data_IF_929582702358
#
_entry.id   IF_929582702358
#
_cell.length_a   1.000
_cell.length_b   1.000
_cell.length_c   1.000
_cell.angle_alpha   90.00
_cell.angle_beta   90.00
_cell.angle_gamma   90.00
#
_symmetry.space_group_name_H-M   'P 1'
#
loop_
_entity.id
_entity.type
_entity.pdbx_description
1 polymer ?
#
# COMPACT_ATOMS: atom_id res chain seq x y z
N UNK A 1 -0.32 -15.65 10.90
CA UNK A 1 -1.02 -14.32 10.98
C UNK A 1 -0.55 -13.73 12.28
N UNK A 2 -0.30 -12.23 12.50
CA UNK A 2 0.15 -11.37 13.64
C UNK A 2 1.33 -11.05 13.32
N UNK A 3 1.96 -10.98 12.34
CA UNK A 3 3.22 -10.28 12.06
C UNK A 3 2.53 -8.56 11.60
N UNK A 4 3.24 -7.50 12.08
CA UNK A 4 3.06 -5.95 11.99
C UNK A 4 4.31 -5.96 11.00
N UNK A 5 3.75 -5.63 9.53
CA UNK A 5 4.92 -5.31 8.51
C UNK A 5 4.81 -3.31 8.80
N UNK A 6 5.81 -2.58 8.85
CA UNK A 6 5.98 -1.43 8.40
C UNK A 6 5.97 -1.18 6.60
N UNK A 7 5.49 -0.76 6.12
CA UNK A 7 4.89 -0.31 4.69
C UNK A 7 5.42 0.71 4.52
N UNK A 8 6.54 1.17 3.25
CA UNK A 8 6.58 2.30 2.75
C UNK A 8 6.59 3.03 0.88
N UNK A 9 6.25 3.87 1.06
CA UNK A 9 6.22 4.00 -0.28
C UNK A 9 6.46 5.43 -1.01
N UNK A 10 7.42 5.78 -1.72
CA UNK A 10 8.34 7.02 -1.92
C UNK A 10 7.34 7.12 -3.63
N UNK A 11 6.84 8.39 -3.07
CA UNK A 11 5.90 9.10 -3.90
C UNK A 11 6.26 10.37 -5.12
N UNK A 12 6.16 10.75 -5.93
CA UNK A 12 6.73 11.70 -6.51
C UNK A 12 6.06 13.13 -6.44
N UNK A 13 5.00 12.93 -5.51
CA UNK A 13 4.96 14.70 -4.88
C UNK A 13 4.26 14.47 -3.77
N UNK A 14 4.97 15.94 -2.19
CA UNK A 14 4.85 15.88 -1.63
C UNK A 14 3.72 16.41 -1.28
N UNK A 15 2.37 16.10 0.18
CA UNK A 15 1.53 16.86 0.04
C UNK A 15 0.34 16.26 -0.37
N UNK A 16 0.37 15.45 -1.45
CA UNK A 16 -0.52 13.96 -2.02
C UNK A 16 -0.97 12.87 -0.44
N UNK A 17 -1.38 12.03 -1.07
CA UNK A 17 -1.55 10.64 -0.02
C UNK A 17 -1.36 9.62 -1.03
N UNK A 18 -0.89 8.56 -0.63
CA UNK A 18 -0.80 7.05 -0.50
C UNK A 18 -1.24 6.12 -0.61
N UNK A 19 -2.62 5.05 -1.12
CA UNK A 19 -3.11 4.14 -0.37
C UNK A 19 -2.50 2.64 -0.73
N UNK A 20 -2.66 2.64 0.63
CA UNK A 20 -2.12 1.33 0.40
C UNK A 20 -3.36 -0.16 0.11
N UNK A 21 -2.74 -1.31 -0.42
CA UNK A 21 -3.96 -2.04 -0.96
C UNK A 21 -2.97 -3.60 -0.61
N UNK A 22 -3.87 -4.05 -0.02
CA UNK A 22 -3.33 -5.62 0.13
C UNK A 22 -3.85 -6.36 -0.94
N UNK A 23 -3.47 -7.40 -1.50
CA UNK A 23 -4.18 -8.13 -2.73
C UNK A 23 -3.28 -9.91 -2.88
N UNK A 24 -4.39 -10.43 -2.93
CA UNK A 24 -3.89 -11.86 -2.99
C UNK A 24 -3.18 -12.10 -4.12
N UNK A 25 -1.65 -13.19 -4.19
CA UNK A 25 -1.40 -12.40 -5.59
C UNK A 25 -1.66 -13.65 -6.22
N UNK A 26 -2.25 -13.32 -7.88
CA UNK A 26 -2.83 -13.90 -8.89
C UNK A 26 -3.90 -14.09 -8.79
N UNK A 27 -4.79 -13.09 -7.71
CA UNK A 27 -6.36 -13.29 -7.67
C UNK A 27 -6.92 -11.90 -7.98
N UNK A 28 -7.42 -11.11 -8.18
CA UNK A 28 -8.31 -9.58 -8.47
C UNK A 28 -9.56 -9.69 -7.65
N UNK A 29 -10.23 -10.64 -7.02
CA UNK A 29 -11.62 -10.74 -6.29
C UNK A 29 -10.54 -10.18 -5.03
N UNK A 30 -9.76 -11.07 -4.11
CA UNK A 30 -9.23 -10.59 -2.72
C UNK A 30 -9.02 -9.37 -2.60
N UNK A 31 -8.82 -8.13 -2.94
CA UNK A 31 -8.51 -7.10 -2.40
C UNK A 31 -9.03 -6.01 -1.38
N UNK A 32 -7.91 -5.59 -0.85
CA UNK A 32 -8.78 -4.88 0.14
C UNK A 32 -7.63 -3.58 0.90
N UNK A 33 -7.87 -2.94 1.13
CA UNK A 33 -7.75 -1.63 1.55
C UNK A 33 -6.86 -1.52 2.37
N UNK A 34 -5.48 -1.40 2.74
CA UNK A 34 -4.88 -1.18 4.31
C UNK A 34 -5.27 -0.35 4.99
N UNK A 35 -4.64 1.05 4.10
CA UNK A 35 -5.21 2.47 4.24
C UNK A 35 -4.51 3.44 3.44
N UNK A 36 -4.62 4.92 4.13
CA UNK A 36 -4.24 5.91 3.05
C UNK A 36 -3.50 6.30 4.32
N UNK A 37 -1.94 6.97 3.56
CA UNK A 37 -0.94 7.48 4.13
C UNK A 37 -0.97 8.84 3.67
N UNK A 38 -0.54 10.26 4.42
CA UNK A 38 -0.01 11.30 3.14
C UNK A 38 1.58 11.37 3.54
N UNK A 39 1.61 12.04 1.97
CA UNK A 39 3.18 11.84 1.88
C UNK A 39 3.82 13.11 2.43
N UNK A 40 4.66 12.90 3.33
CA UNK A 40 5.70 14.25 4.02
C UNK A 40 6.97 14.48 3.15
N UNK A 41 7.38 15.94 3.32
CA UNK A 41 8.52 16.41 3.20
C UNK A 41 9.69 15.46 2.05
N UNK A 42 9.76 14.52 2.91
CA UNK A 42 10.86 13.57 2.37
C UNK A 42 9.79 12.90 1.02
N UNK A 43 9.19 12.41 0.54
CA UNK A 43 8.28 12.27 -0.37
C UNK A 43 8.29 10.13 -0.10
N UNK A 44 7.83 10.18 1.40
CA UNK A 44 7.93 8.99 1.75
C UNK A 44 5.95 9.11 2.60
N UNK A 45 5.52 7.60 2.35
CA UNK A 45 4.33 7.49 2.86
C UNK A 45 5.13 6.22 3.48
N UNK A 46 3.70 6.10 5.06
CA UNK A 46 4.19 5.15 5.72
C UNK A 46 3.31 4.34 6.29
N UNK A 47 2.50 3.37 6.16
CA UNK A 47 1.97 2.59 7.00
C UNK A 47 1.83 1.46 7.81
N UNK A 48 1.81 1.21 8.61
CA UNK A 48 1.69 -0.39 9.37
C UNK A 48 0.56 -1.71 8.49
N UNK A 49 1.05 -2.29 8.17
CA UNK A 49 0.03 -3.56 7.76
C UNK A 49 0.22 -5.06 7.98
N UNK A 50 -0.70 -5.57 9.00
CA UNK A 50 -0.98 -6.83 9.44
C UNK A 50 -1.89 -7.62 8.72
N UNK A 51 -1.48 -8.51 7.90
CA UNK A 51 -1.95 -9.47 6.82
C UNK A 51 -3.09 -10.47 7.27
N UNK A 52 -4.54 -10.28 7.43
CA UNK A 52 -5.54 -10.99 7.93
C UNK A 52 -5.83 -12.35 6.99
N UNK A 53 -4.94 -12.55 6.51
CA UNK A 53 -4.78 -13.99 5.35
C UNK A 53 -3.36 -14.42 4.87
N UNK A 54 -3.29 -15.60 4.96
CA UNK A 54 -1.96 -16.35 5.25
C UNK A 54 -1.73 -16.25 3.21
N UNK A 55 -0.79 -16.79 2.84
CA UNK A 55 -0.38 -17.29 1.32
C UNK A 55 0.53 -15.95 0.85
N UNK A 56 0.81 -15.94 -0.10
CA UNK A 56 1.53 -15.00 -1.15
C UNK A 56 0.49 -13.25 -1.19
N UNK A 57 1.17 -12.38 -0.62
CA UNK A 57 0.26 -11.39 -0.61
C UNK A 57 0.76 -10.22 -1.38
N UNK A 58 0.31 -9.18 -2.14
CA UNK A 58 1.31 -8.29 -2.97
C UNK A 58 0.80 -7.16 -1.99
N UNK A 59 1.56 -6.13 -1.23
CA UNK A 59 0.76 -4.63 -0.68
C UNK A 59 1.39 -4.01 -2.63
N UNK A 60 -0.15 -3.31 -2.77
CA UNK A 60 0.38 -2.29 -3.78
C UNK A 60 0.11 -0.35 -3.45
N UNK A 61 1.37 0.19 -3.65
CA UNK A 61 0.94 1.66 -2.93
C UNK A 61 0.66 2.01 -4.60
N UNK A 62 -0.64 3.16 -4.37
CA UNK A 62 -0.82 3.93 -5.33
C UNK A 62 -0.93 5.69 -4.58
N UNK A 63 -0.29 6.57 -5.34
CA UNK A 63 -0.42 7.49 -5.03
C UNK A 63 -1.56 8.14 -5.51
N UNK A 64 -2.68 8.93 -5.02
CA UNK A 64 -3.38 9.85 -4.85
C UNK A 64 -3.18 11.36 -5.53
N UNK A 65 -3.79 11.90 -6.47
CA UNK A 65 -4.33 13.30 -6.45
C UNK A 65 -4.55 13.95 -5.50
N UNK A 66 -4.65 15.30 -5.61
CA UNK A 66 -5.43 15.92 -4.59
C UNK A 66 -6.83 16.33 -4.29
N UNK A 67 -7.85 15.58 -5.48
CA UNK A 67 -8.76 15.02 -5.32
C UNK A 67 -9.11 13.80 -5.13
N UNK A 68 -8.48 13.20 -4.80
CA UNK A 68 -8.42 11.84 -3.82
C UNK A 68 -8.50 10.58 -5.30
N UNK A 69 -8.44 10.66 -6.51
CA UNK A 69 -8.47 9.73 -7.47
C UNK A 69 -7.32 9.31 -7.33
N UNK A 70 -6.89 7.71 -7.95
CA UNK A 70 -5.58 7.45 -8.17
C UNK A 70 -5.01 8.33 -9.33
N UNK A 71 -3.45 8.47 -9.48
CA UNK A 71 -2.62 9.10 -9.91
C UNK A 71 -1.55 8.28 -10.94
N UNK A 72 -1.19 7.69 -9.82
CA UNK A 72 -0.35 6.97 -10.21
C UNK A 72 0.18 5.34 -9.31
N UNK A 73 0.26 4.14 -9.73
CA UNK A 73 0.46 3.23 -9.63
C UNK A 73 2.27 3.23 -8.51
N UNK A 74 2.83 3.43 -7.32
CA UNK A 74 4.40 4.27 -7.40
C UNK A 74 4.80 2.47 -6.60
N UNK A 75 4.76 1.58 -6.46
CA UNK A 75 5.45 0.75 -5.67
C UNK A 75 4.02 -0.87 -5.96
N UNK A 76 5.06 -2.17 -5.55
CA UNK A 76 4.17 -3.14 -5.43
C UNK A 76 5.09 -3.90 -4.95
N UNK A 77 4.81 -4.64 -3.55
CA UNK A 77 5.85 -5.94 -2.99
C UNK A 77 4.96 -6.95 -2.45
N UNK A 78 5.79 -8.01 -2.62
CA UNK A 78 5.23 -9.86 -2.53
C UNK A 78 5.73 -10.04 -1.43
N UNK A 79 4.66 -10.00 -0.79
CA UNK A 79 5.39 -10.70 0.89
C UNK A 79 4.63 -12.18 1.27
N UNK A 80 5.48 -13.20 1.52
CA UNK A 80 5.21 -14.16 1.90
C UNK A 80 4.09 -14.31 3.00
N UNK A 81 3.06 -14.63 3.65
CA UNK A 81 2.42 -14.77 5.07
C UNK A 81 2.33 -16.48 5.21
N UNK A 82 3.26 -16.71 6.47
CA UNK A 82 2.77 -18.11 6.95
C UNK A 82 1.92 -17.41 8.59
#
# INVERSE_FOLDING_TARGET
>A
MGQTYAVSATALLAGTSVRFIDRKTGSNADITEIGIAPVGPNLVATIDWTPTATGSRSVIAEQLNFSGGVYSVIGSVVVPVS
#
